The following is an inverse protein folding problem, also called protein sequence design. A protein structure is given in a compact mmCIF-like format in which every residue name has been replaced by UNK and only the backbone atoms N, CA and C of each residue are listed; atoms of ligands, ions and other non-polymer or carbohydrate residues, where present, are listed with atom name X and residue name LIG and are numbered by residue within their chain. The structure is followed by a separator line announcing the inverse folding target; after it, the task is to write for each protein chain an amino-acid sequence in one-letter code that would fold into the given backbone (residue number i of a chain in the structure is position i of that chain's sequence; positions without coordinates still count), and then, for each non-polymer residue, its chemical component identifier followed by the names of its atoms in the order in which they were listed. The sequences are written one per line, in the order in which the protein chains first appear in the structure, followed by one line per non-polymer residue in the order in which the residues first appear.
data_IF_929934973915
#
_entry.id   IF_929934973915
#
_cell.length_a   1.000
_cell.length_b   1.000
_cell.length_c   1.000
_cell.angle_alpha   90.00
_cell.angle_beta   90.00
_cell.angle_gamma   90.00
#
_symmetry.space_group_name_H-M   'P 1'
#
loop_
_entity.id
_entity.type
_entity.pdbx_description
1 polymer ?
#
# COMPACT_ATOMS: atom_id res chain seq x y z
N UNK A 1 6.94 -13.82 18.36
CA UNK A 1 6.66 -13.51 18.23
C UNK A 1 6.24 -12.86 17.83
N UNK A 2 5.63 -12.52 17.83
CA UNK A 2 5.33 -12.05 17.16
C UNK A 2 5.09 -11.55 16.31
N UNK A 3 4.82 -11.09 16.68
CA UNK A 3 4.25 -10.42 15.97
C UNK A 3 4.86 -10.58 14.73
N UNK A 4 4.73 -10.88 13.86
CA UNK A 4 4.72 -11.09 13.13
C UNK A 4 4.63 -10.53 11.64
N UNK A 5 5.56 -9.92 11.64
CA UNK A 5 5.55 -9.96 10.48
C UNK A 5 5.12 -11.06 9.23
N UNK A 6 4.12 -11.07 8.30
CA UNK A 6 3.70 -11.77 7.26
C UNK A 6 4.95 -12.01 6.62
N UNK A 7 4.87 -12.72 5.55
CA UNK A 7 6.02 -12.49 4.65
C UNK A 7 5.49 -12.70 3.14
N UNK A 8 5.05 -11.59 2.39
CA UNK A 8 3.91 -12.18 0.67
C UNK A 8 5.29 -12.85 -0.11
N UNK A 9 4.11 -13.80 -0.77
CA UNK A 9 4.69 -14.46 -1.84
C UNK A 9 5.14 -13.25 -2.62
N UNK A 10 6.03 -13.97 -3.60
CA UNK A 10 6.05 -12.88 -5.33
C UNK A 10 4.72 -12.57 -5.56
N UNK A 11 3.97 -13.37 -6.13
CA UNK A 11 2.94 -13.54 -6.76
C UNK A 11 1.76 -12.20 -5.88
N UNK A 12 1.95 -12.82 -4.70
CA UNK A 12 1.10 -11.88 -3.92
C UNK A 12 1.96 -10.28 -4.09
N UNK A 13 2.60 -9.85 -3.70
CA UNK A 13 3.40 -8.43 -3.91
C UNK A 13 3.29 -8.13 -5.19
N UNK A 14 2.95 -8.74 -6.26
CA UNK A 14 3.03 -8.35 -7.50
C UNK A 14 1.32 -8.03 -8.08
N UNK A 15 0.70 -8.38 -7.03
CA UNK A 15 -1.04 -8.40 -7.52
C UNK A 15 -1.11 -6.82 -6.92
N UNK A 16 -0.17 -6.43 -5.96
CA UNK A 16 -0.30 -5.24 -5.70
C UNK A 16 0.32 -4.03 -6.33
N UNK A 17 1.12 -3.94 -6.77
CA UNK A 17 2.14 -3.32 -7.58
C UNK A 17 1.36 -3.09 -8.52
N UNK A 18 1.32 -1.49 -8.99
CA UNK A 18 0.93 -0.45 -9.76
C UNK A 18 1.10 0.69 -9.63
N UNK A 19 -0.19 1.13 -10.37
CA UNK A 19 -0.37 2.64 -9.79
C UNK A 19 -1.94 3.19 -9.36
N UNK A 20 -2.13 3.39 -8.30
CA UNK A 20 -3.03 3.62 -7.86
C UNK A 20 -3.81 5.39 -7.94
N UNK A 21 -4.86 5.44 -8.52
CA UNK A 21 -5.33 6.88 -8.49
C UNK A 21 -6.57 7.17 -7.90
N UNK A 22 -6.75 8.48 -7.47
CA UNK A 22 -8.16 9.22 -6.50
C UNK A 22 -8.63 10.33 -7.43
N UNK A 23 -9.75 10.15 -7.60
CA UNK A 23 -10.68 11.31 -8.14
C UNK A 23 -10.43 12.49 -7.18
N UNK A 24 -10.86 12.61 -6.20
CA UNK A 24 -11.01 13.84 -5.58
C UNK A 24 -10.44 12.95 -3.55
N UNK A 25 -9.86 13.92 -3.57
CA UNK A 25 -8.63 14.97 -4.30
C UNK A 25 -7.88 13.94 -5.36
N UNK A 26 -7.31 14.55 -6.25
CA UNK A 26 -6.63 13.81 -7.43
C UNK A 26 -5.19 13.29 -6.62
N UNK A 27 -4.59 12.47 -6.32
CA UNK A 27 -3.63 11.59 -5.82
C UNK A 27 -3.31 10.49 -6.21
N UNK A 28 -2.58 9.99 -6.25
CA UNK A 28 -1.52 9.05 -7.63
C UNK A 28 -0.72 8.52 -6.36
N UNK A 29 -0.86 6.86 -6.05
CA UNK A 29 0.42 6.49 -5.32
C UNK A 29 0.67 5.21 -6.19
N UNK A 30 2.06 5.66 -5.80
CA UNK A 30 2.63 4.02 -7.11
C UNK A 30 3.29 3.18 -5.92
N UNK A 31 2.54 1.86 -6.24
CA UNK A 31 3.04 0.69 -5.33
C UNK A 31 4.18 -0.28 -6.21
N UNK A 32 5.55 -0.33 -6.03
CA UNK A 32 6.43 -0.50 -6.35
C UNK A 32 6.93 -2.37 -5.06
N UNK A 33 7.68 -2.41 -5.90
CA UNK A 33 8.70 -3.66 -5.40
C UNK A 33 10.35 -3.65 -5.81
N UNK A 34 10.14 -4.09 -4.37
CA UNK A 34 12.15 -4.17 -4.42
C UNK A 34 12.41 -5.33 -3.74
N UNK A 35 12.80 -6.74 -4.19
CA UNK A 35 13.21 -8.22 -4.00
C UNK A 35 11.46 -8.07 -3.57
N UNK A 36 11.96 -8.53 -1.80
CA UNK A 36 10.37 -8.83 -1.10
C UNK A 36 9.88 -7.79 -0.47
N UNK A 37 10.23 -6.55 -1.09
CA UNK A 37 9.39 -5.24 -0.08
C UNK A 37 8.67 -4.73 -0.92
N UNK A 38 7.66 -3.88 -0.77
CA UNK A 38 6.91 -3.31 -0.87
C UNK A 38 7.25 -1.70 -1.18
N UNK A 39 7.29 -0.87 -1.71
CA UNK A 39 7.42 0.39 -1.17
C UNK A 39 5.83 1.14 -2.02
N UNK A 40 5.63 2.63 -1.38
CA UNK A 40 4.72 3.21 -1.75
C UNK A 40 5.47 4.19 -1.76
N UNK A 41 4.85 5.33 -3.25
CA UNK A 41 5.37 6.72 -3.37
C UNK A 41 4.13 7.62 -3.78
N UNK A 42 4.00 8.37 -3.18
CA UNK A 42 3.10 9.30 -3.51
C UNK A 42 3.88 10.23 -4.43
N UNK A 43 2.92 10.46 -5.70
CA UNK A 43 3.46 11.54 -6.61
C UNK A 43 4.25 12.28 -6.35
N UNK A 44 5.58 12.79 -6.38
CA UNK A 44 5.77 14.20 -5.83
C UNK A 44 6.73 14.09 -4.47
N UNK A 45 6.90 12.87 -4.18
CA UNK A 45 7.43 12.81 -2.75
C UNK A 45 7.77 11.51 -2.32
N UNK A 46 8.93 11.10 -1.49
CA UNK A 46 10.37 9.81 -1.95
C UNK A 46 9.35 8.61 -1.39
N UNK A 47 9.91 7.72 -1.99
CA UNK A 47 9.06 6.37 -1.66
C UNK A 47 9.15 6.00 -0.05
N UNK A 48 8.47 5.26 0.64
CA UNK A 48 8.70 4.98 1.77
C UNK A 48 8.28 3.42 1.28
N UNK A 49 8.85 2.76 2.41
CA UNK A 49 8.33 1.14 2.55
C UNK A 49 7.49 0.35 3.46
N UNK A 50 6.79 -0.01 2.57
CA UNK A 50 5.51 -0.63 3.61
C UNK A 50 5.75 -2.16 4.02
N UNK A 51 4.86 -2.66 5.38
CA UNK A 51 5.09 -3.48 5.71
C UNK A 51 3.98 -4.42 5.70
N UNK A 52 3.95 -5.45 5.37
CA UNK A 52 2.47 -6.06 5.46
C UNK A 52 2.28 -6.57 7.18
N UNK A 53 1.02 -6.26 7.21
CA UNK A 53 0.46 -6.90 8.46
C UNK A 53 -0.22 -7.92 8.51
N UNK A 54 -1.23 -8.25 7.14
CA UNK A 54 -1.82 -9.16 6.53
C UNK A 54 -1.40 -9.31 5.36
N UNK A 55 -2.41 -10.15 4.43
CA UNK A 55 -2.66 -10.20 2.74
C UNK A 55 -2.93 -9.58 2.22
N UNK A 56 -4.02 -8.39 3.16
CA UNK A 56 -4.36 -7.09 2.13
C UNK A 56 -4.02 -5.99 2.81
N UNK A 57 -3.50 -5.81 3.81
CA UNK A 57 -2.93 -4.88 4.72
C UNK A 57 -1.44 -4.75 4.24
N UNK A 58 -1.28 -3.34 4.17
CA UNK A 58 0.37 -2.93 4.10
C UNK A 58 0.24 -1.60 5.62
N UNK A 59 1.09 -1.54 6.32
CA UNK A 59 1.31 -0.35 6.97
C UNK A 59 2.74 0.46 7.18
N UNK A 60 2.70 1.68 7.44
CA UNK A 60 4.04 2.68 7.48
C UNK A 60 4.21 3.16 8.76
N UNK A 61 4.02 2.62 10.19
CA UNK A 61 3.90 3.41 11.44
C UNK A 61 4.73 4.81 11.60
N UNK A 62 5.73 4.82 11.23
CA UNK A 62 6.28 6.00 11.31
C UNK A 62 5.52 7.07 10.50
N UNK A 63 4.32 6.81 9.69
CA UNK A 63 3.45 7.92 8.67
C UNK A 63 2.41 7.74 9.10
N UNK A 64 1.88 6.92 10.14
CA UNK A 64 0.64 6.58 10.20
C UNK A 64 -0.12 6.16 9.21
N UNK A 65 0.43 5.54 8.18
CA UNK A 65 -0.25 4.88 6.85
C UNK A 65 -0.65 3.11 7.34
N UNK A 66 -1.66 3.22 6.84
CA UNK A 66 -2.17 1.52 6.79
C UNK A 66 -3.00 1.72 5.31
N UNK A 67 -2.84 0.84 4.59
CA UNK A 67 -3.46 1.02 3.41
C UNK A 67 -4.02 -0.83 3.11
N UNK A 68 -5.34 -0.69 2.94
CA UNK A 68 -5.80 -1.76 2.81
C UNK A 68 -6.05 -2.12 1.53
N UNK A 69 -5.97 -3.03 0.51
CA UNK A 69 -5.86 -4.17 -0.96
C UNK A 69 -7.22 -4.59 -1.08
N UNK A 70 -8.13 -3.97 -2.16
CA UNK A 70 -9.09 -4.99 -2.69
C UNK A 70 -8.59 -5.53 -3.87
N UNK A 71 -8.13 -6.56 -4.25
CA UNK A 71 -7.27 -7.15 -5.35
C UNK A 71 -8.85 -7.42 -6.11
N UNK A 72 -9.65 -7.84 -5.72
CA UNK A 72 -11.08 -8.19 -6.71
C UNK A 72 -11.18 -7.30 -7.34
N UNK A 73 -10.83 -5.95 -7.06
CA UNK A 73 -12.13 -4.97 -7.71
C UNK A 73 -10.69 -4.00 -8.06
N UNK A 74 -8.88 -4.41 -7.29
CA UNK A 74 -8.06 -3.57 -8.39
C UNK A 74 -8.44 -2.08 -7.68
N UNK A 75 -8.23 -2.19 -6.33
CA UNK A 75 -8.43 -0.65 -5.83
C UNK A 75 -7.73 -0.67 -4.06
N UNK A 76 -7.19 -0.22 -3.71
CA UNK A 76 -7.03 0.44 -2.27
C UNK A 76 -7.39 1.40 -1.66
N UNK A 77 -7.61 1.15 -0.08
CA UNK A 77 -8.10 2.53 0.60
C UNK A 77 -7.00 3.00 1.52
N UNK A 78 -6.61 3.56 1.46
CA UNK A 78 -5.57 4.44 2.49
C UNK A 78 -6.12 4.97 3.61
N UNK A 79 -5.39 4.70 4.96
CA UNK A 79 -6.15 5.64 5.92
C UNK A 79 -4.47 6.14 6.57
N UNK A 80 -4.74 7.43 6.76
CA UNK A 80 -3.32 8.48 7.60
C UNK A 80 -4.04 9.19 8.43
N UNK A 81 -3.64 9.64 9.79
CA UNK A 81 -4.03 10.54 10.66
C UNK A 81 -5.51 10.98 10.44
N UNK A 82 -6.72 9.95 10.42
CA UNK A 82 -7.61 10.08 10.37
C UNK A 82 -8.23 10.33 9.26
N UNK A 83 -7.71 10.61 8.23
CA UNK A 83 -8.04 10.53 7.07
C UNK A 83 -8.38 9.19 6.15
N UNK A 84 -9.34 9.06 5.28
CA UNK A 84 -9.46 7.83 4.21
C UNK A 84 -9.41 8.21 2.85
N UNK A 85 -9.01 7.63 2.10
CA UNK A 85 -8.83 8.12 0.42
C UNK A 85 -8.99 6.43 0.15
N UNK A 86 -9.64 6.56 -1.19
CA UNK A 86 -10.05 5.37 -1.91
C UNK A 86 -9.40 5.63 -2.64
N UNK A 87 -8.81 4.48 -3.80
CA UNK A 87 -7.67 4.88 -4.51
C UNK A 87 -8.00 3.28 -5.93
N UNK A 88 -7.78 3.62 -7.14
CA UNK A 88 -8.29 2.71 -8.29
C UNK A 88 -6.76 2.52 -9.01
N UNK A 89 -6.79 1.29 -9.20
CA UNK A 89 -5.97 0.98 -10.21
C UNK A 89 -6.10 1.20 -11.98
#
# INVERSE_FOLDING_TARGET
PDLAEIQLTEEEISSLVGEYKSEQPPIQINITREGNKVLGQVVGQPAFQLKPKDRNTLVQPQFGVKIVFERSENKMTLYQNGHTLVLKK
#
